data_IF_262849022154
#
_entry.id   IF_262849022154
#
_cell.length_a   1.000
_cell.length_b   1.000
_cell.length_c   1.000
_cell.angle_alpha   90.00
_cell.angle_beta   90.00
_cell.angle_gamma   90.00
#
_symmetry.space_group_name_H-M   'P 1'
#
loop_
_entity.id
_entity.type
_entity.pdbx_description
1 polymer ?
#
# COMPACT_ATOMS: atom_id res chain seq x y z
N UNK A 1 15.41 -22.86 1.52
CA UNK A 1 15.47 -21.41 1.26
C UNK A 1 15.41 -20.59 2.55
N UNK A 2 16.29 -19.91 2.99
CA UNK A 2 16.36 -19.29 4.27
C UNK A 2 15.25 -18.40 4.54
N UNK A 3 14.59 -18.46 5.44
CA UNK A 3 13.62 -17.49 5.67
C UNK A 3 14.61 -16.04 6.87
N UNK A 4 15.78 -16.51 7.11
CA UNK A 4 16.26 -15.71 8.02
C UNK A 4 16.87 -14.33 6.71
N UNK A 5 17.31 -13.48 7.11
CA UNK A 5 17.36 -11.86 6.68
C UNK A 5 19.46 -12.32 7.23
N UNK A 6 19.95 -12.09 5.90
CA UNK A 6 21.64 -12.09 5.78
C UNK A 6 21.86 -10.59 6.42
N UNK A 7 23.35 -10.41 6.73
CA UNK A 7 23.94 -9.55 7.62
C UNK A 7 24.11 -7.99 6.89
N UNK A 8 23.64 -7.88 5.54
CA UNK A 8 23.33 -6.71 4.95
C UNK A 8 22.08 -6.62 5.03
N UNK A 9 20.95 -7.18 4.64
CA UNK A 9 19.20 -6.56 5.45
C UNK A 9 19.74 -6.83 6.74
N UNK A 10 20.40 -7.61 7.40
CA UNK A 10 20.07 -6.88 9.52
C UNK A 10 20.51 -6.07 9.54
N UNK A 11 21.65 -5.05 8.60
CA UNK A 11 22.23 -4.34 8.64
C UNK A 11 21.52 -2.51 8.77
N UNK A 12 20.42 -3.27 7.33
CA UNK A 12 20.39 -2.37 6.63
C UNK A 12 18.46 -2.20 7.23
N UNK A 13 17.72 -3.03 8.17
CA UNK A 13 16.67 -2.88 9.04
C UNK A 13 16.99 -2.17 10.46
N UNK A 14 18.23 -2.64 10.79
CA UNK A 14 18.67 -1.63 12.46
C UNK A 14 19.00 -0.33 11.87
N UNK A 15 19.23 -0.28 10.37
CA UNK A 15 19.40 1.56 10.21
C UNK A 15 17.76 1.77 9.88
N UNK A 16 16.95 1.35 9.15
CA UNK A 16 15.51 1.79 9.15
C UNK A 16 14.77 1.79 10.51
N UNK A 17 14.69 1.09 11.64
CA UNK A 17 14.37 1.02 12.92
C UNK A 17 15.03 2.27 13.70
N UNK A 18 16.18 2.52 13.67
CA UNK A 18 16.93 3.67 14.31
C UNK A 18 16.27 4.95 13.65
N UNK A 19 16.11 4.93 11.91
CA UNK A 19 15.34 6.07 11.36
C UNK A 19 13.59 6.08 11.90
N UNK A 20 13.05 5.21 11.92
CA UNK A 20 11.48 5.41 12.20
C UNK A 20 11.37 5.65 13.73
N UNK A 21 12.58 5.17 14.55
CA UNK A 21 12.49 5.47 16.03
C UNK A 21 12.57 6.85 16.27
N UNK A 22 13.55 7.98 15.55
CA UNK A 22 14.07 9.25 15.92
C UNK A 22 13.15 9.94 14.86
N UNK A 23 12.74 10.11 14.26
CA UNK A 23 12.52 10.55 13.55
C UNK A 23 11.13 10.28 12.71
N UNK A 24 10.02 9.25 12.78
CA UNK A 24 8.92 9.00 12.31
C UNK A 24 7.85 8.82 13.63
N UNK A 25 8.38 7.79 14.29
CA UNK A 25 7.46 7.71 15.93
C UNK A 25 6.92 8.70 16.77
N UNK A 26 7.93 9.87 16.78
CA UNK A 26 7.26 11.11 17.33
C UNK A 26 6.50 11.64 16.53
N UNK A 27 6.22 11.38 15.16
CA UNK A 27 5.16 12.34 14.95
C UNK A 27 3.59 11.91 14.72
N UNK A 28 3.86 10.45 14.64
CA UNK A 28 2.32 10.02 14.51
C UNK A 28 1.34 10.41 14.96
N UNK A 29 1.52 10.34 16.58
CA UNK A 29 -0.07 11.04 17.30
C UNK A 29 -0.45 12.01 16.47
N UNK A 30 0.50 13.01 16.64
CA UNK A 30 0.12 14.05 15.76
C UNK A 30 -0.51 14.25 14.38
N UNK A 31 -0.09 13.54 13.96
CA UNK A 31 -0.83 13.27 12.15
C UNK A 31 -1.66 12.53 11.87
N UNK A 32 -2.01 11.62 13.41
CA UNK A 32 -3.13 11.06 13.23
C UNK A 32 -4.13 11.29 13.66
N UNK A 33 -4.32 12.22 14.83
CA UNK A 33 -4.89 13.25 14.92
C UNK A 33 -5.51 14.38 14.53
N UNK A 34 -4.83 14.89 13.36
CA UNK A 34 -4.82 16.37 12.64
C UNK A 34 -4.98 15.69 11.13
N UNK A 35 -4.76 14.00 11.14
CA UNK A 35 -5.29 13.28 9.62
C UNK A 35 -4.52 14.50 8.87
N UNK A 36 -3.07 14.43 8.87
CA UNK A 36 -2.03 14.79 7.83
C UNK A 36 -1.27 13.67 7.89
N UNK A 37 0.10 14.24 6.76
CA UNK A 37 1.14 13.05 6.68
C UNK A 37 2.45 14.02 6.87
N UNK A 38 3.60 13.77 7.33
CA UNK A 38 4.87 14.22 7.36
C UNK A 38 5.36 14.72 5.77
N UNK A 39 5.49 14.80 4.99
CA UNK A 39 6.09 14.57 3.71
C UNK A 39 7.35 15.31 3.84
N UNK A 40 7.89 16.14 4.89
CA UNK A 40 8.89 16.59 4.54
C UNK A 40 9.78 15.42 5.40
N UNK A 41 8.88 13.84 5.41
CA UNK A 41 10.10 12.84 5.56
C UNK A 41 10.22 12.12 4.19
N UNK A 42 9.79 12.26 3.26
CA UNK A 42 9.77 11.64 1.93
C UNK A 42 11.23 11.88 1.01
N UNK A 43 11.94 12.89 1.34
CA UNK A 43 13.14 12.67 1.36
C UNK A 43 13.94 11.77 1.71
N UNK A 44 14.25 11.78 3.11
CA UNK A 44 14.76 10.55 3.86
C UNK A 44 14.05 9.48 3.44
N UNK A 45 13.07 9.01 3.53
CA UNK A 45 12.57 7.68 2.82
C UNK A 45 12.96 7.58 1.32
N UNK A 46 13.71 8.00 0.36
CA UNK A 46 14.00 8.04 -0.81
C UNK A 46 15.23 7.45 -1.00
N UNK A 47 16.33 8.14 0.25
CA UNK A 47 17.57 7.62 0.42
C UNK A 47 17.76 6.21 0.78
N UNK A 48 16.88 5.53 1.79
CA UNK A 48 16.37 4.45 2.24
C UNK A 48 15.38 3.74 0.96
N UNK A 49 15.23 4.48 -0.25
CA UNK A 49 14.86 2.93 -1.19
C UNK A 49 13.39 2.88 -1.06
N UNK A 50 12.81 3.55 -0.43
CA UNK A 50 11.08 3.27 0.33
C UNK A 50 10.39 3.76 -1.26
N UNK A 51 10.92 4.84 -1.95
CA UNK A 51 10.44 5.30 -3.40
C UNK A 51 11.06 5.10 -4.55
N UNK A 52 10.50 3.66 -5.11
CA UNK A 52 11.07 3.27 -6.51
C UNK A 52 12.30 2.50 -6.36
N UNK A 53 12.70 1.79 -5.03
CA UNK A 53 14.15 0.78 -4.52
C UNK A 53 14.02 -0.14 -5.29
N UNK A 54 13.03 -1.16 -5.47
CA UNK A 54 12.90 -2.37 -6.49
C UNK A 54 12.88 -1.74 -8.25
N UNK A 55 12.99 -0.77 -8.40
CA UNK A 55 13.49 -0.27 -9.79
C UNK A 55 14.77 -0.56 -9.86
N UNK A 56 15.35 -0.74 -11.46
CA UNK A 56 16.96 -1.05 -11.62
C UNK A 56 17.15 0.40 -11.36
N UNK A 57 18.50 0.37 -11.50
CA UNK A 57 19.76 1.69 -11.14
C UNK A 57 19.40 2.60 -12.51
N UNK A 58 19.71 1.69 -13.91
CA UNK A 58 19.16 2.61 -14.94
C UNK A 58 17.76 3.44 -15.07
N UNK A 59 17.17 3.59 -14.08
CA UNK A 59 15.32 4.00 -14.15
C UNK A 59 15.51 4.91 -12.79
N UNK A 60 16.82 4.54 -12.52
CA UNK A 60 17.25 5.99 -11.43
C UNK A 60 16.58 4.95 -9.91
N UNK A 61 16.10 4.18 -10.04
CA UNK A 61 16.35 3.38 -8.49
C UNK A 61 17.29 2.35 -8.01
N UNK A 62 17.34 1.67 -7.06
CA UNK A 62 18.91 1.09 -6.43
C UNK A 62 18.39 -0.42 -6.22
N UNK A 63 17.63 -1.14 -7.68
CA UNK A 63 18.05 -2.55 -7.66
C UNK A 63 17.71 -3.20 -6.69
N UNK A 64 16.95 -2.86 -5.26
CA UNK A 64 16.80 -3.78 -4.38
C UNK A 64 15.84 -4.71 -4.56
N UNK A 65 16.49 -5.97 -3.86
CA UNK A 65 15.49 -7.31 -4.43
C UNK A 65 14.22 -7.65 -3.48
N UNK A 66 13.64 -8.53 -3.61
CA UNK A 66 12.26 -8.26 -3.47
C UNK A 66 12.14 -8.97 -2.25
N UNK A 67 13.20 -9.79 -1.72
CA UNK A 67 13.47 -10.16 -0.44
C UNK A 67 13.35 -8.99 0.60
N UNK A 68 14.62 -8.50 0.17
CA UNK A 68 15.15 -6.98 1.29
C UNK A 68 14.15 -6.24 1.44
N UNK A 69 13.22 -5.60 0.22
CA UNK A 69 12.08 -4.80 -0.49
C UNK A 69 10.76 -5.50 0.77
N UNK A 70 10.35 -6.45 1.02
CA UNK A 70 9.73 -7.18 1.92
C UNK A 70 9.68 -7.06 3.06
N UNK A 71 10.77 -7.39 3.59
CA UNK A 71 11.43 -6.48 4.73
C UNK A 71 11.01 -5.18 5.54
N UNK A 72 11.70 -4.11 4.22
CA UNK A 72 11.78 -2.86 4.41
C UNK A 72 10.04 -2.31 4.28
N UNK A 73 9.08 -3.40 3.54
CA UNK A 73 7.37 -3.34 3.73
C UNK A 73 7.08 -3.44 4.97
N UNK A 74 7.60 -4.69 5.73
CA UNK A 74 7.13 -5.25 7.18
C UNK A 74 7.78 -3.78 8.48
N UNK A 75 8.90 -3.50 7.74
CA UNK A 75 9.39 -2.29 9.04
C UNK A 75 8.74 -0.75 9.05
N UNK A 76 8.09 -1.10 8.03
CA UNK A 76 6.94 0.01 7.39
C UNK A 76 6.25 0.24 8.08
N UNK A 77 5.08 -1.08 8.37
CA UNK A 77 4.06 -1.08 8.28
C UNK A 77 4.20 -1.61 10.09
N UNK A 78 5.30 -2.11 10.59
CA UNK A 78 5.51 -2.35 12.14
C UNK A 78 5.38 -0.92 13.07
N UNK A 79 6.07 -0.11 12.36
CA UNK A 79 6.19 1.94 13.23
C UNK A 79 4.86 2.16 12.53
N UNK A 80 4.38 2.26 11.31
CA UNK A 80 2.90 2.97 10.53
C UNK A 80 2.54 2.38 9.49
N UNK A 81 1.55 2.16 9.86
CA UNK A 81 0.68 1.41 8.50
C UNK A 81 -0.07 3.11 7.69
N UNK A 82 0.23 4.05 7.84
CA UNK A 82 -0.32 4.55 6.99
C UNK A 82 1.18 5.75 6.30
N UNK A 83 2.50 5.13 6.85
CA UNK A 83 3.45 5.54 5.98
C UNK A 83 3.65 4.31 5.09
N UNK A 84 3.31 3.30 5.20
CA UNK A 84 3.56 2.12 4.69
C UNK A 84 2.52 2.08 2.95
N UNK A 85 1.36 2.42 3.55
CA UNK A 85 0.49 2.61 2.34
C UNK A 85 0.50 3.68 1.77
N UNK A 86 1.02 5.11 1.90
CA UNK A 86 1.54 6.16 1.13
C UNK A 86 2.88 5.85 -0.11
N UNK A 87 3.48 4.64 0.82
CA UNK A 87 5.01 4.43 0.22
C UNK A 87 4.22 3.48 -1.02
N UNK A 88 3.11 2.59 -0.64
CA UNK A 88 2.82 1.69 -1.64
C UNK A 88 2.07 2.41 -2.72
N UNK A 89 1.28 3.31 -2.47
CA UNK A 89 0.94 4.45 -3.45
C UNK A 89 1.09 4.76 -4.54
N UNK A 90 2.47 5.73 -3.83
CA UNK A 90 3.57 6.23 -4.55
C UNK A 90 4.56 5.36 -5.40
N UNK A 91 4.78 4.30 -4.84
CA UNK A 91 5.48 3.02 -5.93
C UNK A 91 4.49 2.59 -6.86
N UNK A 92 3.69 2.59 -6.80
CA UNK A 92 2.70 2.00 -8.03
C UNK A 92 2.93 3.23 -9.46
N UNK A 93 2.82 4.40 -8.88
CA UNK A 93 2.78 5.41 -9.66
C UNK A 93 4.31 5.67 -10.71
N UNK A 94 5.29 5.07 -9.51
CA UNK A 94 6.35 5.38 -10.04
C UNK A 94 6.85 4.48 -11.01
N UNK A 95 6.18 3.04 -10.45
CA UNK A 95 6.83 2.21 -11.37
C UNK A 95 5.49 1.69 -12.50
N UNK A 96 5.04 3.05 -12.55
CA UNK A 96 3.73 2.40 -14.04
C UNK A 96 4.68 3.74 -15.13
N UNK A 97 5.40 5.24 -14.41
CA UNK A 97 6.01 6.06 -15.40
C UNK A 97 7.33 5.08 -15.67
N UNK A 98 8.34 4.31 -14.74
CA UNK A 98 9.19 4.00 -15.07
C UNK A 98 9.11 2.68 -16.57
N UNK A 99 8.29 2.19 -16.64
CA UNK A 99 7.66 1.42 -17.42
C UNK A 99 7.33 1.61 -18.47
N UNK A 100 6.19 2.81 -18.56
CA UNK A 100 5.59 3.25 -19.66
C UNK A 100 5.35 4.42 -19.73
N UNK A 101 6.69 5.25 -19.00
CA UNK A 101 6.37 7.18 -19.09
C UNK A 101 7.36 7.29 -20.59
N UNK A 102 7.22 8.14 -21.43
CA UNK A 102 7.81 8.98 -22.07
C UNK A 102 9.53 9.45 -21.84
N UNK A 103 10.55 9.56 -22.14
CA UNK A 103 11.00 10.72 -21.79
C UNK A 103 11.41 11.59 -21.44
N UNK A 104 10.18 12.58 -21.63
CA UNK A 104 9.66 13.54 -21.18
C UNK A 104 8.77 13.58 -19.83
N UNK A 105 8.14 12.52 -19.91
CA UNK A 105 7.22 12.17 -18.62
C UNK A 105 8.21 11.62 -17.25
N UNK A 106 9.36 10.67 -17.71
CA UNK A 106 10.11 10.12 -16.71
C UNK A 106 11.32 11.66 -16.31
N UNK A 107 11.26 12.82 -17.28
CA UNK A 107 12.53 14.26 -16.58
C UNK A 107 11.35 14.57 -15.29
N UNK A 108 9.93 14.32 -15.83
CA UNK A 108 8.91 15.87 -15.12
C UNK A 108 8.45 15.02 -13.91
N UNK A 109 7.89 13.75 -14.17
CA UNK A 109 7.60 12.76 -12.83
C UNK A 109 8.14 12.27 -12.07
N UNK A 110 8.70 11.22 -12.76
CA UNK A 110 9.14 9.69 -12.21
C UNK A 110 10.52 10.56 -11.13
N UNK A 111 11.28 11.47 -11.90
CA UNK A 111 12.25 11.90 -11.37
C UNK A 111 12.56 12.36 -10.02
N UNK A 112 11.26 13.42 -9.91
CA UNK A 112 11.22 14.19 -8.74
C UNK A 112 9.97 13.12 -7.75
N UNK A 113 9.39 12.35 -8.48
CA UNK A 113 8.72 11.46 -7.03
C UNK A 113 9.44 10.48 -6.43
N UNK A 114 11.14 9.82 -7.32
CA UNK A 114 11.99 9.12 -6.78
C UNK A 114 12.62 9.64 -5.45
N UNK A 115 12.77 11.08 -5.36
CA UNK A 115 13.36 11.98 -4.84
C UNK A 115 12.55 12.60 -3.71
N UNK A 116 11.44 12.24 -4.11
CA UNK A 116 10.13 12.19 -2.78
C UNK A 116 9.84 13.75 -2.52
N UNK A 117 9.97 14.89 -3.89
CA UNK A 117 10.01 15.99 -4.27
C UNK A 117 8.27 16.37 -4.86
N UNK A 118 7.98 15.11 -5.30
CA UNK A 118 5.94 14.93 -5.91
C UNK A 118 5.37 14.22 -4.91
N UNK A 119 4.38 14.41 -4.43
CA UNK A 119 3.25 13.47 -4.24
C UNK A 119 2.62 13.00 -5.38
N UNK A 120 2.24 11.67 -5.26
CA UNK A 120 1.80 11.49 -6.39
C UNK A 120 -0.09 10.19 -5.29
N UNK A 121 -0.47 10.24 -6.61
CA UNK A 121 -1.79 9.13 -5.95
C UNK A 121 -2.05 8.34 -7.22
N UNK A 122 -3.03 7.46 -6.98
CA UNK A 122 -3.96 6.22 -8.53
C UNK A 122 -5.09 6.71 -8.29
N UNK A 123 -5.44 7.52 -9.45
CA UNK A 123 -6.87 6.99 -9.31
C UNK A 123 -7.28 6.31 -10.19
N UNK A 124 -8.02 5.06 -9.70
CA UNK A 124 -8.68 3.41 -10.28
C UNK A 124 -10.19 3.57 -9.95
N UNK A 125 -10.28 3.67 -8.52
CA UNK A 125 -11.70 3.25 -8.12
C UNK A 125 -13.07 4.34 -7.90
N UNK A 126 -13.97 3.84 -8.41
CA UNK A 126 -14.89 4.93 -8.70
C UNK A 126 -16.12 4.19 -7.77
N UNK A 127 -17.33 5.24 -7.47
CA UNK A 127 -18.62 5.27 -6.75
C UNK A 127 -19.15 3.54 -7.02
N UNK A 128 -19.19 3.35 -8.18
CA UNK A 128 -19.90 2.21 -9.05
C UNK A 128 -18.94 1.24 -9.21
N UNK A 129 -17.64 1.00 -9.30
CA UNK A 129 -16.87 0.53 -9.80
C UNK A 129 -15.68 0.03 -8.62
N UNK A 130 -15.56 -1.01 -7.92
CA UNK A 130 -13.90 -0.90 -7.15
C UNK A 130 -13.62 -2.63 -7.86
N UNK A 131 -13.65 -3.81 -7.43
CA UNK A 131 -13.55 -4.97 -7.40
C UNK A 131 -13.38 -5.13 -9.61
N UNK A 132 -14.62 -5.01 -9.84
CA UNK A 132 -14.60 -5.22 -11.55
C UNK A 132 -13.73 -3.90 -12.28
N UNK A 133 -12.55 -3.28 -12.37
CA UNK A 133 -12.09 -2.73 -12.81
C UNK A 133 -12.27 -2.38 -14.52
N UNK A 134 -12.41 -3.29 -14.93
CA UNK A 134 -12.65 -3.26 -16.56
C UNK A 134 -14.39 -2.67 -16.80
N UNK A 135 -14.86 -2.19 -15.12
CA UNK A 135 -16.21 -1.48 -15.41
C UNK A 135 -16.27 0.10 -15.22
N UNK A 136 -15.15 0.45 -14.96
CA UNK A 136 -15.00 1.92 -14.89
C UNK A 136 -15.38 2.88 -15.90
N UNK A 137 -15.63 3.61 -15.48
CA UNK A 137 -16.81 4.39 -16.30
C UNK A 137 -16.62 6.17 -16.59
N UNK A 138 -15.00 6.59 -15.82
CA UNK A 138 -14.73 7.98 -16.16
C UNK A 138 -14.31 7.60 -17.46
N UNK A 139 -14.43 9.01 -18.09
CA UNK A 139 -14.49 9.08 -19.52
C UNK A 139 -13.07 10.26 -19.92
N UNK A 140 -12.42 9.99 -21.20
CA UNK A 140 -11.52 10.79 -21.83
C UNK A 140 -11.65 10.77 -22.94
N UNK A 141 -11.92 12.07 -23.39
CA UNK A 141 -11.94 12.27 -24.94
C UNK A 141 -11.22 13.28 -25.79
N UNK A 142 -10.48 12.82 -26.58
CA UNK A 142 -9.24 13.52 -27.40
C UNK A 142 -10.28 15.09 -28.44
N UNK A 143 -9.90 15.91 -27.86
CA UNK A 143 -10.45 17.06 -28.44
C UNK A 143 -8.99 18.19 -28.79
N UNK A 144 -8.82 17.87 -30.45
CA UNK A 144 -7.48 18.70 -30.75
C UNK A 144 -6.09 18.15 -30.06
N UNK A 145 -5.54 18.93 -29.16
CA UNK A 145 -4.10 19.03 -28.24
C UNK A 145 -4.25 18.85 -26.75
N UNK A 146 -5.67 18.05 -26.22
CA UNK A 146 -6.09 18.07 -25.09
C UNK A 146 -6.34 16.72 -24.97
N UNK A 147 -6.80 16.29 -24.02
CA UNK A 147 -7.81 15.21 -23.59
C UNK A 147 -8.67 15.73 -22.62
N UNK A 148 -10.48 15.42 -22.61
CA UNK A 148 -11.39 16.23 -21.97
C UNK A 148 -11.66 15.16 -20.71
N UNK A 149 -11.35 15.42 -19.44
CA UNK A 149 -11.66 14.17 -18.54
C UNK A 149 -13.07 14.58 -17.99
N UNK A 150 -13.49 13.48 -17.47
CA UNK A 150 -15.05 13.77 -17.03
C UNK A 150 -15.38 12.46 -16.30
N UNK A 151 -15.46 12.71 -14.76
CA UNK A 151 -15.73 11.38 -14.11
C UNK A 151 -15.34 11.30 -12.39
N UNK A 152 -15.35 10.52 -11.42
CA UNK A 152 -15.24 10.81 -10.07
C UNK A 152 -13.91 9.55 -10.04
N UNK A 153 -13.40 9.82 -9.15
CA UNK A 153 -12.46 8.40 -8.45
C UNK A 153 -12.89 8.10 -6.87
N UNK A 154 -13.08 7.47 -6.49
CA UNK A 154 -13.28 7.53 -4.83
C UNK A 154 -11.93 6.40 -4.19
N UNK A 155 -11.89 6.73 -2.89
CA UNK A 155 -11.06 5.99 -1.90
C UNK A 155 -9.74 6.43 -2.36
N UNK A 156 -9.54 7.26 -3.08
CA UNK A 156 -8.09 8.03 -3.91
C UNK A 156 -7.02 7.75 -2.34
N UNK A 157 -6.22 7.23 -2.19
CA UNK A 157 -5.26 7.12 -0.93
C UNK A 157 -4.06 8.62 -1.49
N UNK A 158 -3.55 9.26 -0.71
CA UNK A 158 -3.32 10.62 -1.49
C UNK A 158 -3.67 11.29 -2.04
N UNK A 159 -4.54 10.83 -2.00
CA UNK A 159 -5.61 12.05 -3.56
C UNK A 159 -5.69 13.30 -2.43
N UNK A 160 -5.93 13.63 -1.31
CA UNK A 160 -6.06 14.99 -0.68
C UNK A 160 -5.03 15.92 -0.74
N UNK A 161 -3.64 15.50 -0.84
CA UNK A 161 -2.30 15.80 -0.78
C UNK A 161 -1.45 16.15 -2.10
N UNK A 162 -2.34 14.29 -3.15
CA UNK A 162 -1.08 14.61 -3.99
C UNK A 162 -1.41 16.26 -5.56
N UNK A 163 -0.28 15.87 -5.84
CA UNK A 163 0.38 16.84 -6.59
C UNK A 163 -0.07 16.75 -8.31
N UNK A 164 0.17 15.14 -8.39
CA UNK A 164 -0.47 14.67 -9.52
C UNK A 164 -1.39 13.34 -9.09
N UNK A 165 -2.00 12.98 -10.35
CA UNK A 165 -3.17 11.83 -10.36
C UNK A 165 -2.56 11.09 -11.26
N UNK A 166 -2.60 9.59 -11.00
CA UNK A 166 -2.52 8.43 -11.87
C UNK A 166 -3.45 8.09 -12.25
N UNK A 167 -4.21 9.02 -13.28
CA UNK A 167 -5.96 8.22 -13.71
C UNK A 167 -6.63 7.14 -14.88
N UNK A 168 -6.63 6.21 -14.34
CA UNK A 168 -7.27 5.44 -15.73
C UNK A 168 -8.68 5.63 -15.76
N UNK A 169 -8.64 6.12 -17.16
CA UNK A 169 -10.15 5.90 -17.71
C UNK A 169 -10.55 5.51 -19.13
N UNK A 170 -12.12 5.48 -19.62
CA UNK A 170 -11.86 5.38 -20.80
C UNK A 170 -11.89 6.17 -21.71
N UNK A 171 -10.98 5.67 -22.97
CA UNK A 171 -10.69 6.54 -23.80
C UNK A 171 -11.43 6.85 -25.09
N UNK A 172 -11.41 7.97 -25.82
CA UNK A 172 -12.50 7.97 -26.91
C UNK A 172 -11.91 8.78 -28.11
N UNK A 173 -11.07 8.51 -29.21
CA UNK A 173 -10.11 8.52 -30.17
C UNK A 173 -10.38 8.48 -31.84
N UNK A 174 -9.97 8.94 -32.50
CA UNK A 174 -9.83 8.70 -33.65
C UNK A 174 -9.63 6.85 -33.74
N UNK A 175 -7.95 6.44 -32.63
CA UNK A 175 -7.48 5.65 -32.57
C UNK A 175 -8.67 4.74 -31.63
N UNK A 176 -8.99 4.42 -30.66
CA UNK A 176 -9.26 4.36 -29.38
C UNK A 176 -11.06 4.29 -29.05
N UNK A 177 -11.98 3.43 -28.63
CA UNK A 177 -13.25 3.28 -28.78
C UNK A 177 -13.89 2.75 -27.61
N UNK A 178 -13.49 3.73 -25.99
CA UNK A 178 -13.62 3.06 -24.87
C UNK A 178 -12.73 2.16 -24.10
N UNK A 179 -11.62 1.90 -24.58
CA UNK A 179 -10.64 1.11 -24.37
C UNK A 179 -10.33 1.71 -22.46
N UNK A 180 -9.49 1.15 -21.68
CA UNK A 180 -8.99 1.66 -20.63
C UNK A 180 -7.43 2.21 -21.31
N UNK A 181 -7.25 3.85 -20.49
CA UNK A 181 -5.51 4.68 -20.87
C UNK A 181 -5.60 5.16 -19.20
N UNK A 182 -4.51 5.50 -19.34
CA UNK A 182 -3.64 5.71 -18.29
C UNK A 182 -3.43 7.11 -18.19
N UNK A 183 -3.90 8.80 -17.80
CA UNK A 183 -3.26 10.12 -17.46
C UNK A 183 -2.59 10.03 -16.41
N UNK A 184 -1.50 11.02 -16.75
CA UNK A 184 -1.36 11.80 -15.75
C UNK A 184 -2.17 13.24 -15.39
N UNK A 185 -2.80 13.72 -14.77
CA UNK A 185 -3.55 14.84 -14.32
C UNK A 185 -2.48 15.47 -13.45
N UNK A 186 -1.96 16.65 -13.65
CA UNK A 186 -1.15 17.75 -12.87
C UNK A 186 -1.79 18.44 -12.57
N UNK A 187 -2.57 18.69 -11.05
CA UNK A 187 -3.34 19.42 -10.84
C UNK A 187 -3.22 20.98 -10.87
N UNK A 188 -1.45 21.66 -10.80
CA UNK A 188 -1.65 22.91 -11.07
C UNK A 188 -1.71 23.07 -12.55
N UNK A 189 -2.10 22.41 -13.28
CA UNK A 189 -1.85 22.26 -14.95
C UNK A 189 -3.63 21.91 -15.13
N UNK A 190 -3.96 21.17 -14.84
CA UNK A 190 -5.33 20.14 -15.04
C UNK A 190 -6.29 20.21 -13.87
N UNK A 191 -6.61 21.28 -12.98
CA UNK A 191 -7.51 21.71 -11.71
C UNK A 191 -8.60 20.42 -11.77
N UNK A 192 -8.60 19.85 -10.62
CA UNK A 192 -10.09 19.13 -10.34
C UNK A 192 -10.39 18.69 -8.87
N UNK A 193 -11.40 18.72 -9.15
CA UNK A 193 -12.21 18.57 -7.38
C UNK A 193 -11.68 17.83 -6.35
N UNK A 194 -11.54 18.32 -5.24
CA UNK A 194 -11.06 16.95 -3.98
C UNK A 194 -11.72 17.07 -3.23
N UNK A 195 -12.45 16.01 -2.53
CA UNK A 195 -12.90 15.87 -0.94
C UNK A 195 -12.60 15.05 -0.67
N UNK A 196 -12.01 15.48 0.65
CA UNK A 196 -11.04 14.49 1.86
C UNK A 196 -12.13 13.45 2.40
N UNK A 197 -12.16 12.64 2.33
CA UNK A 197 -12.89 11.28 3.21
C UNK A 197 -12.68 11.23 4.68
N UNK A 198 -13.95 11.10 5.29
CA UNK A 198 -13.80 10.49 6.88
C UNK A 198 -13.32 8.96 6.64
N UNK A 199 -12.50 8.30 7.17
CA UNK A 199 -11.94 6.99 7.37
C UNK A 199 -11.84 6.41 8.49
N UNK A 200 -12.41 5.10 9.14
CA UNK A 200 -11.92 4.79 10.18
C UNK A 200 -10.79 4.47 10.58
N UNK A 201 -9.76 4.00 9.17
CA UNK A 201 -8.65 3.27 8.96
C UNK A 201 -7.68 3.90 8.69
N UNK A 202 -6.26 4.45 8.51
CA UNK A 202 -5.15 4.93 7.57
C UNK A 202 -5.70 6.50 7.90
N UNK A 203 -6.16 7.07 9.08
CA UNK A 203 -6.79 9.01 8.85
C UNK A 203 -5.69 9.10 8.28
N UNK A 204 -4.18 9.07 8.16
CA UNK A 204 -2.99 10.20 7.77
C UNK A 204 -2.68 9.77 6.43
N UNK A 205 -3.59 9.09 5.71
CA UNK A 205 -3.34 8.88 4.43
C UNK A 205 -4.00 9.92 3.37
N UNK A 206 -4.79 10.76 4.01
CA UNK A 206 -5.25 11.69 2.93
C UNK A 206 -6.24 10.68 2.05
N UNK A 207 -7.07 10.05 2.38
CA UNK A 207 -8.07 9.41 1.13
C UNK A 207 -9.05 10.36 1.00
N UNK A 208 -8.97 10.22 -0.56
CA UNK A 208 -10.17 11.72 -1.17
C UNK A 208 -11.04 11.00 -2.24
N UNK A 209 -12.19 11.68 -2.60
CA UNK A 209 -12.90 11.75 -3.80
C UNK A 209 -12.07 12.68 -5.01
N UNK A 210 -11.62 12.36 -6.06
CA UNK A 210 -11.46 13.41 -7.33
C UNK A 210 -12.67 13.49 -8.03
N UNK A 211 -13.03 14.58 -8.28
CA UNK A 211 -14.00 14.97 -9.46
C UNK A 211 -13.59 15.88 -10.52
N UNK A 212 -13.51 15.42 -11.98
CA UNK A 212 -13.44 15.77 -12.97
C UNK A 212 -14.59 16.05 -13.75
N UNK A 213 -14.61 17.52 -14.14
CA UNK A 213 -15.87 18.60 -15.19
C UNK A 213 -14.98 18.73 -15.99
N UNK A 214 -15.12 18.44 -17.27
CA UNK A 214 -14.44 19.02 -18.08
C UNK A 214 -12.90 19.46 -18.10
N UNK A 215 -12.06 18.80 -17.31
CA UNK A 215 -10.58 18.64 -16.79
C UNK A 215 -9.89 18.70 -18.56
N UNK A 216 -9.02 19.53 -18.38
CA UNK A 216 -8.23 19.42 -19.82
C UNK A 216 -6.88 19.25 -19.38
N UNK A 217 -6.67 18.24 -20.18
CA UNK A 217 -5.47 17.14 -19.60
C UNK A 217 -4.33 17.48 -21.16
N UNK A 218 -3.00 17.82 -21.00
CA UNK A 218 -2.51 18.37 -22.36
C UNK A 218 -2.46 16.31 -22.74
N UNK A 219 -2.37 16.41 -24.54
CA UNK A 219 -1.98 14.95 -24.79
C UNK A 219 -0.88 14.44 -24.75
N UNK A 220 0.10 14.96 -24.40
CA UNK A 220 1.45 14.65 -23.73
C UNK A 220 1.18 13.37 -22.92
N UNK A 221 0.37 14.23 -22.10
CA UNK A 221 -0.11 13.27 -20.61
C UNK A 221 -0.16 11.83 -20.34
N UNK A 222 -0.69 11.29 -21.71
CA UNK A 222 -1.20 9.67 -22.15
C UNK A 222 -0.15 8.88 -21.22
N UNK A 223 -0.25 8.12 -20.76
CA UNK A 223 1.35 7.37 -20.24
C UNK A 223 1.14 5.67 -21.00
N UNK A 224 1.75 5.34 -21.57
CA UNK A 224 1.99 4.24 -22.75
C UNK A 224 1.12 4.33 -24.07
N UNK A 225 0.63 3.01 -24.18
CA UNK A 225 -0.10 3.52 -25.31
C UNK A 225 -1.14 2.88 -25.14
N UNK A 226 -2.32 4.17 -25.76
CA UNK A 226 -3.50 4.28 -25.60
C UNK A 226 -4.80 2.93 -25.96
N UNK A 227 -5.31 3.09 -25.13
CA UNK A 227 -6.65 1.76 -24.64
C UNK A 227 -5.97 0.22 -24.03
N UNK A 228 -4.47 0.49 -23.71
CA UNK A 228 -3.54 -0.38 -22.95
C UNK A 228 -3.34 -0.26 -21.93
N UNK A 229 -3.95 0.18 -20.59
CA UNK A 229 -3.84 0.74 -19.19
C UNK A 229 -4.05 -1.13 -18.62
N UNK A 230 -5.18 -1.43 -18.57
CA UNK A 230 -6.28 -2.42 -18.03
C UNK A 230 -4.99 -3.71 -17.62
N UNK A 231 -4.54 -4.00 -18.97
CA UNK A 231 -3.07 -5.12 -18.41
C UNK A 231 -2.00 -5.41 -17.65
N UNK A 232 -1.29 -3.42 -17.43
CA UNK A 232 -0.82 -3.50 -16.94
C UNK A 232 -1.06 -2.70 -15.49
N UNK A 233 -1.95 -2.47 -15.40
CA UNK A 233 -2.65 -1.69 -13.98
C UNK A 233 -2.84 -3.49 -13.30
N UNK A 234 -3.67 -4.46 -13.73
CA UNK A 234 -3.83 -5.89 -13.59
C UNK A 234 -2.60 -6.37 -12.65
N UNK A 235 -1.33 -6.30 -13.86
CA UNK A 235 -0.14 -7.01 -13.07
C UNK A 235 0.25 -6.28 -12.38
N UNK A 236 0.43 -4.87 -12.24
CA UNK A 236 0.97 -4.05 -11.08
C UNK A 236 0.57 -4.46 -9.74
N UNK A 237 -0.74 -5.14 -9.53
CA UNK A 237 -1.42 -5.61 -8.34
C UNK A 237 -0.72 -6.45 -7.98
N UNK A 238 0.14 -7.25 -8.36
CA UNK A 238 0.88 -8.51 -7.96
C UNK A 238 2.02 -7.62 -6.68
N UNK A 239 2.68 -7.06 -7.16
CA UNK A 239 3.36 -6.27 -6.02
C UNK A 239 2.81 -5.72 -5.08
N UNK A 240 1.83 -5.10 -5.10
CA UNK A 240 1.55 -4.40 -3.84
C UNK A 240 0.24 -5.08 -3.07
N UNK A 241 0.17 -6.20 -3.78
CA UNK A 241 -0.28 -7.26 -2.60
C UNK A 241 0.83 -7.81 -1.93
N UNK A 242 1.37 -8.15 -2.02
CA UNK A 242 3.13 -8.31 -1.58
C UNK A 242 3.23 -7.13 -0.06
N UNK A 243 3.46 -5.90 -0.76
CA UNK A 243 3.37 -4.57 0.34
C UNK A 243 2.09 -4.64 1.31
N UNK A 244 1.48 -5.19 0.77
CA UNK A 244 0.54 -5.13 1.56
C UNK A 244 0.36 -6.29 2.25
N UNK A 245 0.72 -7.31 2.48
CA UNK A 245 0.95 -8.73 3.29
C UNK A 245 1.96 -8.47 4.14
N UNK A 246 3.38 -7.79 3.82
CA UNK A 246 4.17 -7.47 4.28
C UNK A 246 3.92 -6.14 5.29
N UNK A 247 3.38 -5.67 4.93
CA UNK A 247 2.96 -4.37 5.89
C UNK A 247 2.21 -5.00 6.91
N UNK A 248 1.06 -5.83 6.81
CA UNK A 248 0.22 -6.65 7.89
C UNK A 248 1.17 -6.97 8.63
N UNK A 249 2.09 -8.25 8.22
CA UNK A 249 3.07 -8.83 9.28
C UNK A 249 3.57 -8.13 10.01
N UNK A 250 4.12 -7.03 9.48
CA UNK A 250 5.22 -5.69 10.72
C UNK A 250 3.84 -4.74 11.76
N UNK A 251 2.39 -4.81 11.65
CA UNK A 251 1.74 -4.25 12.17
C UNK A 251 1.64 -5.26 13.30
N UNK A 252 1.33 -6.25 12.87
CA UNK A 252 1.04 -7.77 13.59
C UNK A 252 2.17 -8.24 14.86
N UNK A 253 3.54 -8.50 13.93
CA UNK A 253 4.18 -7.94 15.17
C UNK A 253 4.67 -7.22 15.89
N UNK A 254 3.85 -5.74 15.51
CA UNK A 254 4.55 -4.62 16.67
C UNK A 254 2.84 -4.81 17.81
N UNK A 255 1.83 -5.50 17.45
CA UNK A 255 0.93 -5.52 18.24
C UNK A 255 1.08 -6.89 19.03
N UNK A 256 2.11 -8.09 18.55
CA UNK A 256 2.77 -8.70 19.37
C UNK A 256 3.78 -8.33 20.23
N UNK A 257 4.82 -7.78 20.09
CA UNK A 257 5.91 -7.54 20.85
C UNK A 257 5.24 -6.45 21.49
N UNK A 258 4.44 -5.27 21.68
CA UNK A 258 3.88 -4.70 22.82
C UNK A 258 2.44 -5.25 24.00
N UNK A 259 2.26 -6.76 23.57
CA UNK A 259 1.35 -7.87 24.34
C UNK A 259 2.83 -8.59 24.98
N UNK A 260 3.39 -8.95 24.36
CA UNK A 260 4.75 -9.07 25.14
C UNK A 260 5.69 -8.46 26.53
N UNK A 261 5.73 -7.79 25.84
CA UNK A 261 6.10 -6.21 27.07
C UNK A 261 5.00 -5.97 28.37
N UNK A 262 3.49 -6.02 28.14
CA UNK A 262 2.45 -5.82 28.89
C UNK A 262 2.10 -6.58 29.60
N UNK A 263 2.37 -8.00 29.16
CA UNK A 263 2.15 -9.33 29.85
C UNK A 263 3.28 -9.65 30.90
N UNK A 264 4.66 -8.80 30.58
CA UNK A 264 5.85 -9.44 31.44
C UNK A 264 5.81 -8.22 32.65
N UNK A 265 5.24 -7.06 32.65
CA UNK A 265 5.10 -5.70 33.37
C UNK A 265 3.63 -6.02 34.51
N UNK A 266 2.32 -5.79 33.84
CA UNK A 266 1.06 -5.82 34.38
C UNK A 266 0.81 -7.05 35.50
N UNK A 267 0.44 -6.33 36.87
CA UNK A 267 0.14 -7.56 37.86
C UNK A 267 -1.42 -7.40 37.84
N UNK A 268 -1.84 -8.45 38.25
CA UNK A 268 -2.95 -9.19 38.63
C UNK A 268 -3.24 -10.16 39.66
N UNK A 269 -4.37 -10.24 40.55
CA UNK A 269 -3.90 -11.51 41.80
C UNK A 269 -2.87 -11.38 42.31
N UNK A 270 -2.07 -10.55 42.34
CA UNK A 270 -0.64 -10.62 42.72
C UNK A 270 0.22 -10.81 42.24
N UNK A 271 0.03 -11.20 40.68
CA UNK A 271 1.02 -11.86 39.93
C UNK A 271 1.03 -11.59 38.35
N UNK A 272 2.27 -11.65 37.75
CA UNK A 272 2.20 -11.05 36.34
C UNK A 272 1.11 -12.06 35.22
N UNK A 273 0.25 -11.02 34.31
CA UNK A 273 -0.93 -11.63 34.02
C UNK A 273 -0.34 -12.81 32.90
N UNK A 274 1.09 -11.97 32.79
CA UNK A 274 2.02 -13.38 31.81
C UNK A 274 2.07 -14.97 32.28
N UNK A 275 1.30 -15.00 33.62
CA UNK A 275 1.38 -16.06 34.22
C UNK A 275 0.35 -17.13 34.13
N UNK A 276 -0.41 -16.48 33.75
CA UNK A 276 -1.94 -17.12 33.07
C UNK A 276 -2.05 -17.68 32.12
N UNK A 277 -2.66 -19.02 31.41
CA UNK A 277 -2.87 -20.17 31.11
C UNK A 277 -3.36 -19.52 29.46
N UNK A 278 -4.49 -18.57 29.77
CA UNK A 278 -5.43 -17.89 28.93
C UNK A 278 -4.91 -16.80 28.14
N UNK A 279 -3.83 -15.95 28.94
CA UNK A 279 -3.08 -14.92 28.55
C UNK A 279 -1.44 -15.14 27.49
N UNK A 280 -1.43 -16.76 28.31
CA UNK A 280 -0.32 -17.36 27.45
C UNK A 280 -0.31 -17.94 25.89
N UNK A 281 -1.80 -18.08 26.07
CA UNK A 281 -2.79 -18.66 24.70
C UNK A 281 -2.38 -17.57 23.51
N UNK A 282 -3.01 -16.54 24.21
CA UNK A 282 -3.09 -15.20 23.25
C UNK A 282 -1.90 -14.95 22.81
N UNK A 283 -0.57 -15.19 23.40
CA UNK A 283 1.02 -14.65 22.89
C UNK A 283 1.41 -15.35 21.26
N UNK A 284 0.63 -17.25 22.30
CA UNK A 284 1.18 -18.47 21.28
C UNK A 284 0.27 -18.15 19.50
N UNK A 285 -0.84 -17.73 19.99
CA UNK A 285 -1.96 -17.96 19.13
C UNK A 285 -1.35 -16.39 18.40
N UNK A 286 -0.99 -15.48 18.55
CA UNK A 286 -0.69 -13.84 17.81
C UNK A 286 1.06 -14.52 17.35
N UNK A 287 2.10 -15.10 18.07
CA UNK A 287 3.23 -15.68 17.49
C UNK A 287 2.88 -16.76 16.22
N UNK A 288 2.05 -17.47 16.19
CA UNK A 288 2.45 -18.34 15.15
C UNK A 288 1.41 -18.17 14.09
N UNK A 289 0.36 -17.21 14.00
CA UNK A 289 -0.05 -16.52 13.26
C UNK A 289 0.97 -15.45 12.21
N UNK A 290 1.91 -14.57 13.29
CA UNK A 290 3.05 -13.79 12.47
C UNK A 290 3.71 -14.52 11.97
N UNK A 291 4.35 -15.51 12.25
CA UNK A 291 5.30 -16.07 11.40
C UNK A 291 4.99 -16.91 10.40
N UNK A 292 3.64 -17.48 10.86
CA UNK A 292 3.22 -18.44 9.21
C UNK A 292 2.76 -17.03 7.86
N UNK A 293 2.43 -15.76 8.28
CA UNK A 293 2.38 -14.32 7.49
C UNK A 293 3.55 -14.56 7.17
N UNK A 294 4.19 -14.35 7.57
CA UNK A 294 5.70 -13.87 7.38
C UNK A 294 6.70 -14.44 6.20
N UNK A 295 6.01 -16.01 6.28
CA UNK A 295 6.73 -16.91 5.74
C UNK A 295 6.31 -17.35 4.16
N UNK A 296 4.58 -17.00 4.35
CA UNK A 296 3.82 -16.64 3.11
C UNK A 296 4.56 -15.60 2.48
N UNK A 297 4.44 -14.53 3.06
CA UNK A 297 4.95 -13.49 2.45
C UNK A 297 6.34 -13.46 1.73
N UNK A 298 7.32 -14.07 2.21
CA UNK A 298 8.93 -14.04 1.97
C UNK A 298 8.67 -15.07 0.54
N UNK A 299 7.81 -16.18 0.70
CA UNK A 299 7.82 -17.28 -0.38
C UNK A 299 7.25 -16.44 -1.70
N UNK A 300 6.51 -15.47 -1.19
CA UNK A 300 5.41 -14.58 -3.12
C UNK A 300 7.35 -13.90 -2.80
N UNK A 301 7.79 -13.04 -2.43
CA UNK A 301 9.13 -12.00 -2.31
C UNK A 301 10.32 -12.92 -3.35
N UNK A 302 10.93 -14.36 -2.89
CA UNK A 302 11.70 -15.20 -3.92
C UNK A 302 11.06 -15.64 -4.65
N UNK A 303 9.80 -16.00 -5.04
CA UNK A 303 8.96 -15.90 -6.55
C UNK A 303 8.90 -14.99 -7.59
N UNK A 304 9.05 -13.42 -7.01
CA UNK A 304 8.72 -12.53 -7.84
C UNK A 304 10.54 -11.95 -7.82
N UNK A 305 11.27 -12.33 -6.93
CA UNK A 305 12.74 -12.02 -7.51
C UNK A 305 13.19 -12.79 -8.71
N UNK A 306 12.57 -14.64 -8.85
CA UNK A 306 12.71 -15.57 -9.47
C UNK A 306 12.13 -14.89 -10.92
N UNK A 307 11.00 -14.03 -11.24
CA UNK A 307 10.21 -13.95 -12.64
C UNK A 307 9.25 -14.99 -12.41
N UNK A 308 8.94 -15.15 -11.68
CA UNK A 308 7.74 -16.51 -12.04
C UNK A 308 6.48 -15.85 -11.76
N UNK A 309 5.59 -16.93 -12.57
CA UNK A 309 4.18 -16.50 -11.76
C UNK A 309 3.50 -16.10 -10.47
N UNK A 310 3.86 -14.85 -10.23
CA UNK A 310 3.36 -14.63 -9.05
C UNK A 310 1.81 -14.51 -8.64
N UNK A 311 0.65 -14.24 -9.61
CA UNK A 311 -0.15 -14.12 -8.47
C UNK A 311 -1.05 -14.78 -7.71
N UNK A 312 -1.00 -16.13 -7.97
CA UNK A 312 -1.42 -17.12 -6.90
C UNK A 312 -0.35 -16.49 -5.66
N UNK A 313 0.86 -16.60 -5.31
CA UNK A 313 1.42 -16.60 -3.99
C UNK A 313 1.36 -15.36 -3.38
N UNK A 314 1.19 -14.66 -4.45
CA UNK A 314 0.88 -12.72 -3.61
C UNK A 314 -0.56 -12.87 -3.25
N UNK A 315 -1.33 -13.54 -3.51
CA UNK A 315 -2.99 -13.37 -2.91
C UNK A 315 -3.30 -13.94 -1.97
N UNK A 316 -2.56 -15.39 -1.92
CA UNK A 316 -1.97 -15.92 -0.62
C UNK A 316 -1.69 -15.44 0.48
N UNK A 317 -0.88 -14.96 -0.32
CA UNK A 317 0.29 -13.93 1.13
C UNK A 317 -0.42 -12.78 1.75
N UNK A 318 -1.44 -11.77 1.05
CA UNK A 318 -2.15 -10.89 0.88
C UNK A 318 -3.35 -11.36 1.89
N UNK A 319 -4.05 -12.16 1.24
CA UNK A 319 -5.29 -13.04 2.17
C UNK A 319 -5.48 -13.22 3.43
N UNK A 320 -3.79 -14.12 4.06
CA UNK A 320 -3.93 -14.44 5.17
C UNK A 320 -3.07 -13.69 5.96
N UNK A 321 -2.36 -12.51 5.76
CA UNK A 321 -1.73 -11.87 6.31
C UNK A 321 -2.61 -11.07 6.40
N UNK A 322 -3.14 -10.33 5.71
CA UNK A 322 -4.46 -9.45 6.71
C UNK A 322 -5.21 -9.44 7.21
N UNK A 323 -5.89 -11.12 7.10
CA UNK A 323 -7.13 -11.48 7.92
C UNK A 323 -5.94 -11.46 9.43
N UNK A 324 -4.59 -11.99 9.17
CA UNK A 324 -4.23 -12.84 10.47
C UNK A 324 -3.31 -11.52 11.73
N UNK A 325 -3.32 -10.71 10.91
CA UNK A 325 -3.07 -9.37 11.18
C UNK A 325 -4.28 -8.51 11.96
N UNK A 326 -5.20 -8.65 11.80
CA UNK A 326 -6.19 -8.57 12.03
C UNK A 326 -7.06 -8.97 13.07
N UNK A 327 -6.77 -10.13 13.35
CA UNK A 327 -6.83 -11.55 14.40
C UNK A 327 -6.03 -11.04 15.93
N UNK A 328 -4.65 -10.87 15.11
CA UNK A 328 -3.10 -10.64 15.94
C UNK A 328 -3.87 -9.34 16.95
N UNK A 329 -4.31 -7.78 15.77
CA UNK A 329 -4.60 -7.19 16.37
C UNK A 329 -5.61 -7.04 17.89
N UNK A 330 -6.76 -7.69 17.67
CA UNK A 330 -7.79 -8.24 18.21
C UNK A 330 -7.30 -8.66 19.57
N UNK A 331 -6.39 -9.78 19.21
CA UNK A 331 -5.78 -10.69 20.58
C UNK A 331 -5.15 -9.76 21.74
N UNK A 332 -4.61 -8.63 20.81
CA UNK A 332 -3.44 -7.65 21.22
C UNK A 332 -4.38 -6.75 22.77
N UNK A 333 -5.39 -6.35 21.66
CA UNK A 333 -6.27 -5.29 22.75
C UNK A 333 -6.63 -5.89 23.75
N UNK A 334 -7.07 -7.01 23.13
CA UNK A 334 -8.21 -8.25 24.58
C UNK A 334 -6.98 -8.44 25.40
N UNK A 335 -5.81 -8.83 25.60
CA UNK A 335 -4.57 -8.91 26.48
C UNK A 335 -4.45 -7.66 27.00
N UNK A 336 -4.55 -6.20 26.72
CA UNK A 336 -4.42 -5.14 27.12
C UNK A 336 -5.61 -4.75 27.96
N UNK A 337 -6.91 -5.48 27.82
CA UNK A 337 -7.80 -4.80 28.08
C UNK A 337 -8.63 -3.04 28.25
N UNK A 338 -8.65 -2.61 29.43
CA UNK A 338 -9.32 -0.98 29.28
C UNK A 338 -8.17 -0.42 28.80
N UNK A 339 -6.66 -0.74 29.09
CA UNK A 339 -5.62 0.55 28.44
C UNK A 339 -5.25 -0.33 26.86
N UNK A 340 -5.84 -1.18 26.47
CA UNK A 340 -6.10 -1.26 24.69
C UNK A 340 -6.82 -0.51 24.33
N UNK A 341 -8.12 -0.43 25.18
CA UNK A 341 -9.09 0.39 24.32
C UNK A 341 -9.28 1.95 24.12
N UNK A 342 -8.15 2.15 24.99
CA UNK A 342 -7.82 3.56 25.58
C UNK A 342 -6.80 4.09 24.09
N UNK A 343 -6.33 5.81 23.41
CA UNK A 343 -6.12 5.64 22.47
C UNK A 343 -4.61 6.10 23.24
N UNK A 344 -4.00 6.12 24.90
CA UNK A 344 -2.75 6.01 25.48
C UNK A 344 -1.80 5.04 24.30
N UNK A 345 -2.29 4.35 24.24
CA UNK A 345 -1.64 3.09 23.81
C UNK A 345 -1.50 2.83 22.20
N UNK A 346 -0.57 2.15 21.35
CA UNK A 346 -0.63 2.09 19.77
C UNK A 346 -1.71 1.44 19.38
N UNK A 347 -1.93 0.19 20.45
CA UNK A 347 -3.26 -0.98 19.99
C UNK A 347 -4.34 -0.50 19.35
N UNK A 348 -5.28 0.50 19.91
CA UNK A 348 -6.04 1.01 19.62
C UNK A 348 -6.03 1.71 17.69
N UNK A 349 -5.10 1.82 17.66
CA UNK A 349 -4.87 2.44 15.97
C UNK A 349 -4.36 0.91 15.19
N UNK A 350 -3.52 0.22 15.57
CA UNK A 350 -2.88 -1.27 14.86
C UNK A 350 -4.27 -1.92 14.91
N UNK A 351 -4.84 -1.80 15.92
CA UNK A 351 -6.75 -2.89 15.87
C UNK A 351 -7.32 -2.41 14.33
N UNK A 352 -8.00 -0.48 14.74
CA UNK A 352 -8.50 -0.53 13.49
C UNK A 352 -7.52 -0.28 12.06
N UNK A 353 -6.37 -0.19 11.90
CA UNK A 353 -5.47 0.55 10.39
C UNK A 353 -5.36 -1.47 10.20
N UNK A 354 -4.98 -2.24 11.16
CA UNK A 354 -5.48 -3.96 10.27
C UNK A 354 -6.34 -4.19 9.72
N UNK A 355 -7.75 -3.64 9.96
CA UNK A 355 -8.90 -3.46 9.25
C UNK A 355 -9.20 -3.55 7.73
N UNK A 356 -8.23 -2.10 7.65
CA UNK A 356 -7.96 -1.61 6.14
C UNK A 356 -7.20 -2.48 5.17
N UNK A 357 -6.94 -3.52 5.88
CA UNK A 357 -5.48 -4.07 4.79
C UNK A 357 -6.51 -5.15 3.95
N UNK A 358 -8.00 -5.55 4.42
CA UNK A 358 -8.41 -6.50 3.76
C UNK A 358 -9.08 -5.95 2.44
N UNK A 359 -9.22 -5.04 2.30
CA UNK A 359 -10.08 -3.71 1.10
C UNK A 359 -9.72 -4.05 0.22
N UNK A 360 -8.10 -2.84 -0.21
CA UNK A 360 -7.52 -2.31 -1.30
C UNK A 360 -6.74 -3.65 -1.86
N UNK A 361 -6.44 -3.21 -3.50
CA UNK A 361 -6.00 -4.48 -3.91
C UNK A 361 -6.59 -5.21 -4.12
N UNK A 362 -7.75 -5.44 -4.60
CA UNK A 362 -8.56 -6.63 -4.47
C UNK A 362 -9.27 -6.97 -2.53
N UNK A 363 -9.97 -7.12 -2.35
CA UNK A 363 -10.80 -7.36 -1.25
C UNK A 363 -10.78 -8.98 -1.03
N UNK A 364 -10.83 -9.62 0.53
CA UNK A 364 -10.43 -11.16 0.76
C UNK A 364 -11.13 -11.84 -0.01
N UNK A 365 -12.76 -11.47 -1.00
CA UNK A 365 -13.08 -12.40 -1.47
C UNK A 365 -12.40 -12.52 -2.74
N UNK A 366 -11.59 -11.12 -3.90
CA UNK A 366 -11.25 -11.30 -4.79
C UNK A 366 -10.12 -12.06 -4.60
N UNK A 367 -9.27 -11.72 -3.49
CA UNK A 367 -8.04 -12.89 -3.39
C UNK A 367 -8.67 -14.53 -3.45
N UNK A 368 -9.40 -14.64 -2.64
CA UNK A 368 -9.96 -16.06 -2.49
C UNK A 368 -10.35 -16.49 -4.19
N UNK A 369 -10.98 -15.66 -4.96
CA UNK A 369 -11.79 -15.95 -6.24
C UNK A 369 -10.38 -16.29 -7.24
N UNK A 370 -9.30 -14.99 -7.06
CA UNK A 370 -8.10 -15.33 -7.78
C UNK A 370 -7.10 -16.73 -7.50
N UNK A 371 -6.63 -17.07 -6.26
CA UNK A 371 -6.64 -18.19 -5.67
C UNK A 371 -7.18 -19.25 -6.20
N UNK A 372 -8.77 -19.68 -5.99
CA UNK A 372 -9.52 -20.76 -6.77
C UNK A 372 -9.29 -21.10 -8.46
N UNK A 373 -9.46 -19.75 -8.95
CA UNK A 373 -8.83 -19.49 -10.41
C UNK A 373 -7.82 -20.27 -11.02
N UNK A 374 -6.49 -20.24 -10.28
CA UNK A 374 -5.04 -20.39 -10.25
C UNK A 374 -5.08 -22.20 -10.12
N UNK A 375 -6.18 -22.29 -8.85
CA UNK A 375 -5.80 -23.94 -8.63
C UNK A 375 -6.58 -25.18 -9.22
N UNK A 376 -7.38 -24.47 -9.78
CA UNK A 376 -8.88 -24.90 -10.35
C UNK A 376 -8.90 -24.83 -11.94
N UNK A 377 -8.13 -23.68 -12.39
CA UNK A 377 -7.97 -23.36 -14.21
C UNK A 377 -9.74 -22.90 -14.55
N UNK A 378 -10.12 -22.83 -13.41
CA UNK A 378 -11.82 -22.61 -14.07
C UNK A 378 -12.39 -20.72 -12.85
N UNK A 379 -12.74 -20.48 -13.83
CA UNK A 379 -13.41 -18.73 -13.30
C UNK A 379 -14.39 -19.18 -12.66
N UNK A 380 -14.51 -18.16 -11.59
CA UNK A 380 -15.66 -18.23 -10.86
C UNK A 380 -16.16 -16.80 -11.26
N UNK A 381 -15.52 -15.91 -11.92
CA UNK A 381 -16.10 -14.68 -11.67
C UNK A 381 -16.00 -14.64 -13.64
N UNK A 382 -17.44 -13.98 -14.12
CA UNK A 382 -18.17 -14.49 -15.21
C UNK A 382 -18.02 -13.18 -15.93
#
# INVERSE_FOLDING_TARGET
MSIDLNAEQLTLRDSIRRFMRAEVLPLINRHEAERSFPFELFPKLAQFGYLGGTLPEADGGMGIDYPTWAMMMEEAGYHWLSLRTICNITNGSINRLATHGTPDQKERFLKPALRGELKVCTGLTEPDTGSNIAGIQSRAELQGDHWVLNGRKLWITNGAFADVAMVVARTFSPTCNGALSSFIVERSVSPYDVRRLDTMVLRSTGTAELGFTDVKIPKENLVGTEGKALAGTLKGLDAARLNIAMGAVGAAQAALDLSIEYVKTRKQFGRLIGSFQLVQKHIVDMTVRVEAARALGLRAAHALQRGQDVRQACSIAKLYATESAHEVASMALQVHGGSGYSSDLPIERIFRDTRGGMIPEGTTEIQTLIIGREILGISAIT
#
